data_IF_529656020322
#
_entry.id   IF_529656020322
#
_cell.length_a   1.000
_cell.length_b   1.000
_cell.length_c   1.000
_cell.angle_alpha   90.00
_cell.angle_beta   90.00
_cell.angle_gamma   90.00
#
_symmetry.space_group_name_H-M   'P 1'
#
loop_
_entity.id
_entity.type
_entity.pdbx_description
1 polymer ?
#
# COMPACT_ATOMS: atom_id res chain seq x y z
N UNK A 1 38.82 0.79 -20.49
CA UNK A 1 37.77 2.52 -20.10
C UNK A 1 36.52 2.25 -20.08
N UNK A 2 36.37 2.29 -18.60
CA UNK A 2 34.67 2.33 -18.09
C UNK A 2 33.96 3.48 -18.77
N UNK A 3 33.26 3.29 -19.81
CA UNK A 3 32.67 4.65 -19.91
C UNK A 3 31.30 4.42 -18.91
N UNK A 4 31.41 5.89 -18.05
CA UNK A 4 29.74 5.67 -16.88
C UNK A 4 28.72 6.66 -18.21
N UNK A 5 27.92 5.89 -18.25
CA UNK A 5 26.22 5.70 -18.87
C UNK A 5 25.61 6.85 -17.82
N UNK A 6 25.40 8.10 -18.13
CA UNK A 6 24.40 8.89 -17.55
C UNK A 6 23.09 8.53 -17.21
N UNK A 7 22.76 8.61 -16.16
CA UNK A 7 21.63 8.63 -15.25
C UNK A 7 20.53 9.62 -15.60
N UNK A 8 19.63 9.29 -16.54
CA UNK A 8 18.76 10.09 -17.14
C UNK A 8 17.49 10.27 -16.13
N UNK A 9 17.43 11.22 -15.14
CA UNK A 9 16.11 11.45 -14.42
C UNK A 9 15.42 12.21 -15.14
N UNK A 10 14.11 12.23 -15.15
CA UNK A 10 13.32 13.07 -15.44
C UNK A 10 11.92 13.45 -14.78
N UNK A 11 12.00 14.40 -14.04
CA UNK A 11 11.36 15.13 -13.43
C UNK A 11 10.06 15.78 -14.26
N UNK A 12 8.92 15.32 -14.14
CA UNK A 12 7.86 16.02 -14.71
C UNK A 12 7.26 16.92 -13.96
N UNK A 13 7.89 18.33 -13.94
CA UNK A 13 6.94 19.45 -13.41
C UNK A 13 5.93 19.90 -13.60
N UNK A 14 4.52 19.58 -13.37
CA UNK A 14 3.38 19.87 -13.14
C UNK A 14 3.18 20.50 -11.99
N UNK A 15 3.12 22.27 -12.19
CA UNK A 15 2.30 23.02 -11.35
C UNK A 15 1.28 23.15 -11.46
N UNK A 16 0.26 22.94 -11.03
CA UNK A 16 -1.09 23.05 -10.88
C UNK A 16 -2.25 22.27 -9.20
N UNK A 17 -2.62 23.59 -9.20
CA UNK A 17 -3.45 22.86 -7.56
C UNK A 17 -4.89 22.60 -8.32
N UNK A 18 -5.26 21.55 -8.92
CA UNK A 18 -6.79 21.02 -8.76
C UNK A 18 -7.17 19.77 -8.48
N UNK A 19 -7.91 19.20 -7.15
CA UNK A 19 -8.17 17.64 -6.75
C UNK A 19 -9.00 17.40 -8.30
N UNK A 20 -7.75 16.58 -8.41
CA UNK A 20 -8.65 16.04 -9.75
C UNK A 20 -8.73 14.02 -8.90
N UNK A 21 -9.83 14.13 -9.37
CA UNK A 21 -10.69 12.58 -10.12
C UNK A 21 -9.51 11.66 -10.12
N UNK A 22 -9.13 10.73 -9.92
CA UNK A 22 -8.18 9.98 -10.61
C UNK A 22 -7.86 9.63 -12.67
N UNK A 23 -7.76 10.38 -12.56
CA UNK A 23 -7.57 10.04 -14.45
C UNK A 23 -6.90 9.08 -14.74
N UNK A 24 -7.83 8.05 -15.41
CA UNK A 24 -7.73 6.54 -15.97
C UNK A 24 -6.21 6.90 -16.95
N UNK A 25 -5.19 6.89 -16.61
CA UNK A 25 -4.21 7.14 -17.14
C UNK A 25 -3.00 7.10 -16.58
N UNK A 26 -3.17 7.18 -14.98
CA UNK A 26 -1.67 6.89 -14.07
C UNK A 26 -1.65 5.53 -14.26
N UNK A 27 -0.17 5.29 -13.93
CA UNK A 27 0.74 3.97 -13.65
C UNK A 27 0.13 3.20 -12.87
N UNK A 28 -1.01 3.44 -11.48
CA UNK A 28 -1.42 2.83 -10.47
C UNK A 28 -0.89 3.29 -9.53
N UNK A 29 -0.57 4.70 -9.92
CA UNK A 29 0.01 5.91 -8.66
C UNK A 29 1.17 6.17 -8.78
N UNK A 30 2.08 5.77 -9.98
CA UNK A 30 3.51 5.84 -10.40
C UNK A 30 3.65 7.10 -11.39
N UNK A 31 4.05 8.07 -10.97
CA UNK A 31 3.93 9.36 -11.78
C UNK A 31 5.18 9.89 -12.31
N UNK A 32 6.28 8.94 -12.06
CA UNK A 32 8.06 8.80 -13.29
C UNK A 32 8.32 7.82 -13.23
N UNK A 33 9.56 7.63 -14.43
CA UNK A 33 9.83 6.56 -14.11
C UNK A 33 11.84 7.05 -14.50
N UNK A 34 12.46 5.88 -13.82
CA UNK A 34 13.69 5.65 -14.72
C UNK A 34 14.26 4.84 -15.13
N UNK A 35 15.31 4.94 -16.23
CA UNK A 35 15.50 4.20 -17.47
C UNK A 35 17.03 4.29 -17.05
N UNK A 36 17.23 3.02 -17.36
CA UNK A 36 18.89 2.54 -17.88
C UNK A 36 19.04 1.14 -18.87
N UNK A 37 19.24 1.35 -20.00
CA UNK A 37 19.31 0.85 -21.04
C UNK A 37 20.78 0.71 -21.89
N UNK A 38 21.24 0.04 -22.83
CA UNK A 38 22.68 0.56 -23.46
C UNK A 38 22.35 0.75 -24.69
N UNK A 39 21.04 0.83 -25.11
CA UNK A 39 20.56 1.53 -26.15
C UNK A 39 19.04 2.33 -25.72
N UNK A 40 19.09 3.51 -27.18
CA UNK A 40 17.54 3.94 -26.68
C UNK A 40 17.55 5.12 -27.84
N UNK A 41 15.92 4.51 -28.46
CA UNK A 41 15.49 5.35 -29.75
C UNK A 41 14.39 6.17 -29.25
N UNK A 42 14.61 7.20 -29.66
CA UNK A 42 13.84 8.36 -29.02
C UNK A 42 13.45 9.63 -30.37
N UNK A 43 11.68 9.55 -30.69
CA UNK A 43 11.74 10.84 -31.77
C UNK A 43 12.57 12.19 -30.82
N UNK A 44 12.38 13.25 -31.81
CA UNK A 44 13.40 14.55 -31.53
C UNK A 44 11.91 14.94 -30.50
N UNK A 45 10.55 14.86 -30.90
CA UNK A 45 9.78 14.86 -29.87
C UNK A 45 9.86 14.46 -28.28
N UNK A 46 10.68 14.05 -28.23
CA UNK A 46 11.23 13.14 -26.72
C UNK A 46 10.08 11.88 -26.40
N UNK A 47 9.33 11.33 -27.48
CA UNK A 47 8.74 9.79 -27.05
C UNK A 47 9.83 8.73 -27.60
N UNK A 48 10.33 8.05 -26.56
CA UNK A 48 11.09 6.77 -26.44
C UNK A 48 9.86 5.84 -27.82
N UNK A 49 11.01 5.67 -28.51
CA UNK A 49 10.14 4.09 -29.45
C UNK A 49 10.86 3.17 -28.71
N UNK A 50 11.82 2.60 -28.55
CA UNK A 50 12.56 1.33 -28.14
C UNK A 50 13.91 1.64 -27.32
N UNK A 51 13.62 0.50 -26.47
CA UNK A 51 15.22 0.74 -25.49
C UNK A 51 15.45 -0.79 -25.51
N UNK A 52 16.95 -0.67 -25.94
CA UNK A 52 17.67 -2.21 -25.56
C UNK A 52 18.82 -2.34 -25.04
N UNK A 53 19.07 -3.47 -25.13
CA UNK A 53 20.82 -4.37 -24.24
C UNK A 53 20.76 -4.07 -22.63
N UNK A 54 19.44 -4.57 -22.18
CA UNK A 54 19.29 -4.75 -20.85
C UNK A 54 18.29 -3.57 -20.43
N UNK A 55 17.52 -3.51 -20.22
CA UNK A 55 16.67 -2.29 -19.98
C UNK A 55 16.03 -2.83 -18.41
N UNK A 56 16.37 -1.86 -17.54
CA UNK A 56 15.65 -1.61 -16.06
C UNK A 56 14.97 -0.43 -16.08
N UNK A 57 14.05 -0.72 -15.78
CA UNK A 57 12.76 0.60 -15.39
C UNK A 57 12.69 0.40 -13.89
N UNK A 58 12.59 1.73 -13.73
CA UNK A 58 12.03 1.71 -12.16
C UNK A 58 10.81 3.07 -11.89
N UNK A 59 9.81 2.43 -12.10
CA UNK A 59 8.53 3.48 -11.54
C UNK A 59 9.05 3.97 -10.10
N UNK A 60 8.70 5.30 -10.32
CA UNK A 60 8.76 6.04 -9.33
C UNK A 60 7.50 6.69 -8.75
N UNK A 61 7.16 7.44 -7.20
CA UNK A 61 5.83 7.49 -7.07
C UNK A 61 6.40 8.68 -6.55
N UNK A 62 5.80 10.01 -6.40
CA UNK A 62 5.47 11.76 -5.10
C UNK A 62 5.22 11.27 -3.86
N UNK A 63 4.36 10.40 -3.62
CA UNK A 63 4.21 9.54 -2.57
C UNK A 63 5.08 8.78 -1.90
N UNK A 64 6.35 9.32 -0.64
CA UNK A 64 7.06 8.70 -0.15
C UNK A 64 6.87 7.48 0.71
N UNK A 65 5.75 7.24 0.63
CA UNK A 65 5.18 5.93 1.30
C UNK A 65 5.40 4.78 0.33
N UNK A 66 4.89 5.38 -1.23
CA UNK A 66 4.98 4.14 -2.10
C UNK A 66 6.49 3.70 -2.43
N UNK A 67 6.63 2.19 -2.27
CA UNK A 67 7.93 1.57 -2.57
C UNK A 67 8.13 2.15 -4.02
N UNK A 68 9.30 2.27 -4.79
CA UNK A 68 9.64 2.18 -6.37
C UNK A 68 9.38 1.06 -7.15
N UNK A 69 9.23 0.30 -7.53
CA UNK A 69 8.96 -0.77 -8.72
C UNK A 69 9.51 -0.99 -9.68
N UNK A 70 10.80 -2.27 -9.39
CA UNK A 70 11.60 -2.27 -10.28
C UNK A 70 11.44 -3.44 -11.43
N UNK A 71 11.28 -2.68 -12.43
CA UNK A 71 10.63 -3.99 -13.89
C UNK A 71 12.23 -3.88 -14.45
N UNK A 72 12.40 -4.91 -15.49
CA UNK A 72 13.96 -5.38 -16.49
C UNK A 72 13.15 -6.01 -17.13
N UNK A 73 13.44 -5.59 -18.42
CA UNK A 73 13.36 -6.61 -19.43
C UNK A 73 14.73 -6.57 -20.72
N UNK A 74 14.61 -7.35 -21.56
CA UNK A 74 15.64 -7.14 -22.45
C UNK A 74 15.66 -5.75 -23.70
N UNK A 75 14.50 -6.17 -23.87
CA UNK A 75 14.04 -5.00 -24.96
C UNK A 75 12.53 -4.79 -24.06
N UNK A 76 12.14 -3.04 -24.34
CA UNK A 76 11.08 -2.37 -24.32
C UNK A 76 10.69 -1.60 -25.25
N UNK A 77 9.63 -1.71 -26.02
CA UNK A 77 9.10 -1.04 -26.98
C UNK A 77 7.64 -0.38 -26.70
N UNK A 78 7.52 1.08 -27.03
CA UNK A 78 6.43 2.03 -26.48
C UNK A 78 5.71 2.12 -28.10
N UNK A 79 4.03 1.66 -27.65
CA UNK A 79 3.60 2.13 -29.28
C UNK A 79 2.58 3.87 -28.47
N UNK A 80 2.55 4.57 -29.41
CA UNK A 80 2.35 5.60 -29.16
C UNK A 80 0.50 5.77 -29.89
N UNK A 81 -0.34 6.39 -29.61
CA UNK A 81 -1.33 6.66 -30.15
C UNK A 81 -1.41 7.58 -31.47
N UNK A 82 -1.56 7.79 -32.10
CA UNK A 82 -1.83 8.48 -33.52
C UNK A 82 -1.76 10.12 -33.68
N UNK A 83 -2.46 10.42 -32.29
CA UNK A 83 -2.91 11.64 -31.66
C UNK A 83 -1.57 12.38 -31.54
N UNK A 84 -1.34 13.10 -32.01
CA UNK A 84 0.10 13.84 -31.81
C UNK A 84 -0.19 14.53 -30.62
N UNK A 85 -0.80 14.79 -29.91
CA UNK A 85 -0.88 15.50 -28.51
C UNK A 85 -0.48 14.46 -27.21
N UNK A 86 -0.72 13.33 -27.56
CA UNK A 86 -0.56 12.22 -26.26
C UNK A 86 0.62 12.57 -25.89
N UNK A 87 1.03 12.80 -24.35
CA UNK A 87 2.14 12.64 -23.27
C UNK A 87 2.02 11.15 -22.82
N UNK A 88 1.50 10.27 -23.20
CA UNK A 88 1.62 8.60 -22.82
C UNK A 88 1.43 7.54 -24.18
N UNK A 89 2.23 6.94 -23.71
CA UNK A 89 1.94 6.16 -25.00
C UNK A 89 1.00 5.02 -24.47
N UNK A 90 -0.31 4.69 -25.53
CA UNK A 90 -1.25 3.55 -25.28
C UNK A 90 -0.64 2.16 -25.37
N UNK A 91 0.17 1.61 -25.14
CA UNK A 91 0.88 0.41 -24.62
C UNK A 91 2.47 0.06 -24.49
N UNK A 92 2.87 -0.54 -23.95
CA UNK A 92 4.38 -0.73 -23.53
C UNK A 92 4.39 -2.42 -23.79
N UNK A 93 5.61 -2.60 -24.60
CA UNK A 93 5.78 -4.16 -24.90
C UNK A 93 7.30 -4.39 -24.21
N UNK A 94 7.00 -5.49 -23.56
CA UNK A 94 8.42 -6.16 -22.89
C UNK A 94 8.69 -7.35 -23.21
N UNK A 95 10.13 -7.29 -23.71
CA UNK A 95 10.23 -8.84 -24.19
C UNK A 95 11.54 -9.17 -23.41
N UNK A 96 12.11 -10.31 -22.81
CA UNK A 96 13.02 -11.58 -22.99
C UNK A 96 13.03 -10.72 -21.66
N UNK A 97 12.63 -12.08 -20.85
CA UNK A 97 13.83 -12.35 -19.27
C UNK A 97 12.54 -10.92 -18.48
N UNK A 98 11.23 -10.71 -18.45
CA UNK A 98 10.79 -9.91 -18.24
C UNK A 98 10.75 -10.17 -16.63
N UNK A 99 10.97 -9.19 -15.81
CA UNK A 99 10.64 -9.04 -14.35
C UNK A 99 10.03 -7.80 -13.89
N UNK A 100 9.15 -7.75 -13.14
CA UNK A 100 8.53 -7.11 -12.55
C UNK A 100 8.56 -7.27 -10.85
N UNK A 101 8.87 -6.23 -10.21
CA UNK A 101 9.45 -6.23 -8.62
C UNK A 101 8.36 -5.60 -7.92
N UNK A 102 7.24 -6.14 -7.53
CA UNK A 102 6.13 -5.40 -6.93
C UNK A 102 5.93 -5.45 -5.45
N UNK A 103 6.19 -4.84 -4.45
CA UNK A 103 5.89 -4.94 -2.70
C UNK A 103 4.82 -5.92 -2.92
N UNK A 104 4.24 -6.53 -3.16
CA UNK A 104 3.20 -7.26 -3.19
C UNK A 104 3.38 -8.68 -3.88
N UNK A 105 3.95 -8.60 -5.20
CA UNK A 105 3.94 -9.69 -5.73
C UNK A 105 5.64 -9.76 -6.90
N UNK A 106 6.13 -10.81 -7.08
CA UNK A 106 6.98 -10.77 -8.03
C UNK A 106 6.65 -11.29 -9.03
N UNK A 107 6.76 -10.80 -10.68
CA UNK A 107 5.84 -11.69 -11.82
C UNK A 107 7.45 -11.81 -12.70
N UNK A 108 7.42 -13.10 -12.95
CA UNK A 108 8.65 -13.27 -14.17
C UNK A 108 7.71 -13.58 -15.25
N UNK A 109 8.28 -13.81 -16.95
CA UNK A 109 7.81 -13.64 -17.85
C UNK A 109 8.67 -13.77 -19.05
N UNK A 110 8.30 -14.29 -20.28
CA UNK A 110 9.39 -13.95 -21.50
C UNK A 110 8.95 -12.84 -22.07
N UNK A 111 7.86 -12.23 -21.90
CA UNK A 111 7.14 -10.99 -22.32
C UNK A 111 6.04 -10.71 -21.81
N UNK A 112 5.71 -9.04 -21.71
CA UNK A 112 4.42 -8.51 -21.01
C UNK A 112 4.28 -7.50 -21.92
N UNK A 113 3.01 -7.41 -22.28
CA UNK A 113 2.14 -5.97 -22.90
C UNK A 113 1.30 -5.17 -21.93
N UNK A 114 1.80 -4.07 -21.79
CA UNK A 114 0.81 -3.08 -20.96
C UNK A 114 0.06 -2.70 -22.00
N UNK A 115 -1.37 -2.71 -21.90
CA UNK A 115 -2.44 -1.94 -22.50
C UNK A 115 -2.67 -0.90 -21.13
N UNK A 116 -2.96 0.65 -21.77
CA UNK A 116 -3.28 1.49 -20.90
C UNK A 116 -4.57 1.92 -21.15
N UNK A 117 -4.91 1.53 -22.74
CA UNK A 117 -6.49 2.17 -22.94
C UNK A 117 -7.59 0.78 -22.31
N UNK A 118 -6.95 -0.43 -22.40
CA UNK A 118 -7.58 -1.72 -21.91
C UNK A 118 -7.72 -1.56 -19.99
N UNK A 119 -6.63 -1.18 -19.70
CA UNK A 119 -6.36 -1.44 -18.50
C UNK A 119 -5.60 -2.94 -18.05
N UNK A 120 -4.90 -3.34 -19.22
CA UNK A 120 -4.43 -4.51 -19.14
C UNK A 120 -3.10 -4.99 -19.17
N UNK A 121 -2.49 -5.82 -18.18
CA UNK A 121 -0.81 -6.16 -17.85
C UNK A 121 -1.21 -7.58 -18.77
N UNK A 122 -0.69 -7.96 -19.50
CA UNK A 122 -0.82 -9.13 -20.46
C UNK A 122 0.65 -10.08 -20.05
N UNK A 123 1.05 -11.21 -19.28
CA UNK A 123 2.47 -11.91 -19.71
C UNK A 123 2.10 -13.01 -19.87
N UNK A 124 3.32 -13.35 -20.82
CA UNK A 124 3.35 -14.56 -22.12
C UNK A 124 4.95 -15.37 -21.34
N UNK A 125 4.84 -16.46 -21.79
CA UNK A 125 6.03 -17.46 -22.15
C UNK A 125 6.32 -17.86 -21.04
N UNK A 126 5.76 -18.55 -20.22
CA UNK A 126 5.34 -19.22 -19.42
C UNK A 126 5.51 -18.57 -17.76
N UNK A 127 4.83 -17.29 -17.61
CA UNK A 127 4.83 -16.46 -16.65
C UNK A 127 4.75 -17.69 -15.26
N UNK A 128 5.17 -16.64 -14.41
CA UNK A 128 5.41 -16.96 -13.15
C UNK A 128 5.18 -16.06 -11.84
N UNK A 129 4.31 -16.18 -10.83
CA UNK A 129 4.09 -14.97 -10.21
C UNK A 129 4.18 -15.89 -8.58
N UNK A 130 5.30 -15.14 -8.02
CA UNK A 130 5.83 -15.22 -6.73
C UNK A 130 5.44 -14.36 -5.71
N UNK A 131 4.27 -14.06 -4.61
CA UNK A 131 3.41 -13.52 -3.59
C UNK A 131 3.93 -14.54 -2.05
N UNK A 132 3.76 -13.40 -1.25
CA UNK A 132 3.87 -14.18 0.17
C UNK A 132 2.71 -15.20 0.39
N UNK A 133 1.40 -14.47 0.03
CA UNK A 133 0.41 -15.56 0.10
C UNK A 133 0.63 -16.93 -1.00
N UNK A 134 0.76 -16.83 -2.23
CA UNK A 134 0.63 -17.49 -3.16
C UNK A 134 1.89 -17.97 -3.36
N UNK A 135 2.95 -18.86 -3.80
CA UNK A 135 4.48 -19.15 -4.18
C UNK A 135 4.20 -20.62 -5.46
N UNK A 136 5.14 -19.90 -6.05
CA UNK A 136 5.16 -20.69 -7.94
C UNK A 136 4.20 -20.71 -8.52
N UNK A 137 3.05 -19.87 -8.46
CA UNK A 137 1.78 -19.60 -9.29
C UNK A 137 2.57 -19.81 -11.08
N UNK A 138 2.16 -20.70 -11.70
CA UNK A 138 2.57 -20.99 -13.33
C UNK A 138 1.53 -20.93 -14.17
N UNK A 139 1.72 -20.16 -15.20
CA UNK A 139 0.56 -20.36 -16.47
C UNK A 139 1.30 -20.37 -17.34
N UNK A 140 0.36 -20.33 -18.72
CA UNK A 140 1.10 -20.34 -20.17
C UNK A 140 0.82 -18.88 -20.21
N UNK A 141 -0.46 -18.36 -19.86
CA UNK A 141 -0.55 -16.80 -19.96
C UNK A 141 -1.35 -16.31 -18.93
N UNK A 142 -0.69 -14.79 -18.11
CA UNK A 142 -1.24 -14.38 -16.84
C UNK A 142 -1.65 -13.00 -17.10
N UNK A 143 -3.34 -12.43 -16.97
CA UNK A 143 -3.72 -11.41 -17.07
C UNK A 143 -3.51 -10.52 -16.03
N UNK A 144 -3.68 -9.61 -15.36
CA UNK A 144 -4.10 -8.82 -14.78
C UNK A 144 -5.00 -7.41 -15.28
N UNK A 145 -5.98 -7.54 -14.55
CA UNK A 145 -6.79 -6.14 -15.38
C UNK A 145 -6.98 -5.17 -14.08
N UNK A 146 -6.86 -3.92 -14.15
CA UNK A 146 -6.91 -2.74 -13.00
C UNK A 146 -7.72 -2.22 -13.44
N UNK A 147 -9.18 -2.49 -13.94
CA UNK A 147 -10.20 -1.90 -14.16
C UNK A 147 -11.00 -2.79 -12.89
N UNK A 148 -10.83 -4.05 -13.46
CA UNK A 148 -11.67 -4.95 -12.91
C UNK A 148 -11.33 -5.45 -12.02
N UNK A 149 -10.44 -5.25 -10.98
CA UNK A 149 -9.61 -5.74 -10.03
C UNK A 149 -9.51 -7.26 -9.91
N UNK A 150 -9.22 -7.81 -11.25
CA UNK A 150 -9.26 -9.03 -11.47
C UNK A 150 -7.69 -9.35 -12.00
N UNK A 151 -7.44 -10.91 -11.80
CA UNK A 151 -5.90 -11.92 -12.13
C UNK A 151 -6.70 -13.08 -12.60
N UNK A 152 -6.00 -13.45 -13.85
CA UNK A 152 -6.73 -14.40 -14.89
C UNK A 152 -5.25 -15.28 -14.81
N UNK A 153 -5.37 -16.63 -14.78
CA UNK A 153 -3.99 -17.44 -15.15
C UNK A 153 -4.97 -18.88 -15.94
N UNK A 154 -4.39 -18.94 -17.38
CA UNK A 154 -5.02 -19.82 -18.24
C UNK A 154 -3.50 -20.53 -18.72
N UNK A 155 -3.90 -22.26 -18.35
CA UNK A 155 -2.98 -23.18 -18.17
C UNK A 155 -2.05 -23.57 -16.99
N UNK A 156 -2.58 -22.72 -15.82
CA UNK A 156 -2.05 -22.64 -14.70
C UNK A 156 -1.87 -23.86 -13.95
N UNK A 157 -0.94 -24.09 -13.47
CA UNK A 157 -0.08 -25.16 -12.21
C UNK A 157 0.10 -24.36 -11.09
N UNK A 158 -0.54 -24.96 -10.06
CA UNK A 158 -0.37 -24.38 -8.61
C UNK A 158 0.14 -25.02 -7.96
N UNK A 159 1.46 -25.02 -6.95
CA UNK A 159 2.68 -26.08 -6.34
C UNK A 159 1.65 -25.92 -4.79
N UNK A 160 1.29 -24.77 -4.36
CA UNK A 160 1.06 -24.10 -2.98
C UNK A 160 -0.26 -23.35 -2.78
N UNK A 161 -1.47 -23.26 -2.82
CA UNK A 161 -2.46 -22.76 -2.27
C UNK A 161 -2.91 -23.13 -0.88
N UNK A 162 -2.57 -22.63 0.22
CA UNK A 162 -3.16 -22.58 1.64
C UNK A 162 -4.75 -22.48 1.22
N UNK A 163 -5.25 -23.74 1.66
CA UNK A 163 -6.37 -23.78 1.85
C UNK A 163 -7.51 -23.11 2.99
N UNK A 164 -6.61 -22.83 3.66
CA UNK A 164 -7.19 -21.36 4.62
C UNK A 164 -7.34 -20.44 3.91
N UNK A 165 -8.82 -20.02 3.64
CA UNK A 165 -9.23 -19.12 2.78
C UNK A 165 -9.99 -19.73 1.13
N UNK A 166 -10.36 -20.61 0.59
CA UNK A 166 -10.94 -20.64 -0.13
C UNK A 166 -12.40 -21.04 -0.43
N UNK A 167 -13.05 -20.17 0.46
CA UNK A 167 -13.98 -19.55 0.78
C UNK A 167 -14.26 -18.60 -0.17
N UNK A 168 -14.93 -18.38 -1.08
CA UNK A 168 -14.90 -17.06 -1.26
C UNK A 168 -16.04 -16.30 -0.73
N UNK A 169 -15.47 -15.77 0.63
CA UNK A 169 -15.99 -14.38 0.84
C UNK A 169 -15.00 -13.50 0.33
N UNK A 170 -16.14 -12.82 -0.93
CA UNK A 170 -15.69 -11.56 -1.12
C UNK A 170 -15.60 -10.72 -0.36
N UNK A 171 -14.61 -10.09 -0.58
CA UNK A 171 -13.88 -8.87 0.18
C UNK A 171 -14.81 -7.87 -0.17
N UNK A 172 -15.73 -7.76 0.95
CA UNK A 172 -16.38 -7.08 1.58
C UNK A 172 -14.70 -7.14 2.56
N UNK A 173 -14.08 -5.56 2.59
CA UNK A 173 -13.11 -5.46 3.03
C UNK A 173 -13.24 -5.58 4.57
N UNK A 174 -12.54 -7.00 5.24
CA UNK A 174 -12.91 -6.30 6.41
C UNK A 174 -12.33 -5.07 7.08
N UNK A 175 -12.45 -4.62 7.70
CA UNK A 175 -12.03 -3.48 7.51
C UNK A 175 -10.79 -3.79 8.23
N UNK A 176 -9.75 -2.36 7.28
CA UNK A 176 -8.20 -3.15 7.90
C UNK A 176 -8.56 -3.01 9.63
N UNK A 177 -7.45 -3.88 10.18
CA UNK A 177 -7.68 -3.88 11.13
C UNK A 177 -6.78 -2.25 11.95
N UNK A 178 -6.40 -1.97 11.17
CA UNK A 178 -5.35 -0.70 11.11
C UNK A 178 -6.02 0.84 10.47
N UNK A 179 -5.94 1.65 11.56
CA UNK A 179 -6.31 2.73 11.92
C UNK A 179 -5.96 3.46 10.40
N UNK A 180 -7.26 4.02 9.95
CA UNK A 180 -6.36 5.33 8.41
C UNK A 180 -7.47 6.91 9.33
N UNK A 181 -6.45 7.30 8.79
CA UNK A 181 -7.04 8.71 9.01
C UNK A 181 -8.68 9.65 9.09
N UNK A 182 -9.16 8.23 8.40
CA UNK A 182 -10.71 8.93 8.34
C UNK A 182 -11.67 7.90 9.16
N UNK A 183 -10.70 7.69 9.83
CA UNK A 183 -11.09 6.51 11.42
C UNK A 183 -11.77 7.06 12.38
N UNK A 184 -10.80 8.27 12.96
CA UNK A 184 -10.85 9.49 13.55
C UNK A 184 -11.74 10.45 13.27
N UNK A 185 -12.96 10.55 13.69
CA UNK A 185 -13.78 11.04 13.96
C UNK A 185 -14.23 12.96 14.47
N UNK A 186 -13.36 12.65 15.46
CA UNK A 186 -13.03 14.18 16.12
C UNK A 186 -11.62 13.87 16.30
N UNK A 187 -10.72 14.54 15.86
CA UNK A 187 -9.32 14.98 16.30
C UNK A 187 -9.07 15.60 17.44
N UNK A 188 -10.10 16.61 17.36
CA UNK A 188 -9.67 17.45 18.73
C UNK A 188 -10.06 17.04 19.86
N UNK A 189 -11.25 16.63 19.85
CA UNK A 189 -11.95 15.22 21.06
C UNK A 189 -11.04 14.68 21.43
N UNK A 190 -10.27 13.19 20.25
CA UNK A 190 -9.18 12.89 20.70
C UNK A 190 -8.09 13.01 21.51
N UNK A 191 -7.53 14.13 20.72
CA UNK A 191 -6.47 15.01 20.97
C UNK A 191 -6.34 15.31 22.75
N UNK A 192 -7.49 16.22 23.32
CA UNK A 192 -7.83 16.69 24.44
C UNK A 192 -7.71 15.58 25.62
N UNK A 193 -8.76 14.84 25.05
CA UNK A 193 -9.10 12.66 26.22
C UNK A 193 -7.21 12.28 26.35
N UNK A 194 -6.68 12.26 25.11
CA UNK A 194 -5.49 11.80 25.18
C UNK A 194 -4.61 12.87 26.16
N UNK A 195 -4.28 13.74 26.11
CA UNK A 195 -3.68 15.12 26.88
C UNK A 195 -4.02 14.80 27.80
N UNK A 196 -5.51 15.36 28.59
CA UNK A 196 -6.08 15.01 29.72
C UNK A 196 -5.45 13.67 30.69
N UNK A 197 -6.00 12.30 30.09
CA UNK A 197 -5.58 10.91 30.27
C UNK A 197 -4.05 11.09 30.36
N UNK A 198 -3.24 11.53 29.80
CA UNK A 198 -1.56 11.38 30.03
C UNK A 198 -1.19 11.71 31.01
N UNK A 199 -2.15 13.52 31.78
CA UNK A 199 -1.59 13.73 33.12
C UNK A 199 -2.75 13.42 33.99
N UNK A 200 -3.28 12.45 33.82
CA UNK A 200 -4.17 11.92 35.26
C UNK A 200 -2.89 11.14 35.92
N UNK A 201 -3.36 10.81 37.18
CA UNK A 201 -2.40 10.34 38.57
C UNK A 201 -2.86 8.90 37.98
N UNK A 202 -5.08 8.29 37.77
CA UNK A 202 -4.92 7.05 37.59
C UNK A 202 -4.76 6.48 36.40
N UNK A 203 -4.17 5.01 36.15
CA UNK A 203 -4.22 4.52 34.99
C UNK A 203 -5.74 4.65 33.84
N UNK A 204 -5.44 5.10 32.76
CA UNK A 204 -6.66 5.06 31.84
C UNK A 204 -6.51 4.84 30.54
N UNK A 205 -7.29 4.42 29.42
CA UNK A 205 -7.15 3.40 28.20
C UNK A 205 -6.26 4.86 27.41
N UNK A 206 -6.05 5.87 27.48
CA UNK A 206 -5.82 7.13 26.96
C UNK A 206 -4.45 7.15 27.69
N UNK A 207 -4.31 7.25 28.61
CA UNK A 207 -2.96 7.42 29.52
C UNK A 207 -2.05 5.95 28.38
N UNK A 208 -2.55 5.01 28.55
CA UNK A 208 -1.63 3.75 28.37
C UNK A 208 -1.43 3.61 26.63
N UNK A 209 -1.94 4.10 26.17
CA UNK A 209 -1.86 4.53 24.94
C UNK A 209 -0.98 5.26 24.41
N UNK A 210 -0.87 6.80 25.37
CA UNK A 210 0.28 7.85 25.13
C UNK A 210 1.84 7.18 25.84
N UNK A 211 1.34 6.17 27.00
CA UNK A 211 2.56 5.79 27.57
C UNK A 211 3.34 4.92 26.66
N UNK A 212 3.11 4.69 25.02
CA UNK A 212 3.16 2.78 24.55
C UNK A 212 3.36 4.00 23.14
N UNK A 213 3.44 5.32 22.79
CA UNK A 213 4.13 6.02 21.97
C UNK A 213 5.18 6.40 21.91
N UNK A 214 5.91 7.08 20.90
CA UNK A 214 7.33 7.48 21.12
C UNK A 214 7.64 8.94 21.41
N UNK A 215 8.47 9.09 21.81
CA UNK A 215 8.36 10.75 22.22
C UNK A 215 8.10 11.94 21.58
N UNK A 216 8.02 11.80 20.55
CA UNK A 216 7.48 12.44 19.42
C UNK A 216 6.31 12.54 19.34
N UNK A 217 5.82 11.24 19.04
CA UNK A 217 4.16 11.88 19.33
C UNK A 217 3.37 11.97 20.61
N UNK A 218 4.26 11.52 21.65
CA UNK A 218 4.12 11.95 23.24
C UNK A 218 3.90 13.80 23.17
N UNK A 219 5.15 14.48 22.69
CA UNK A 219 4.98 15.67 22.27
C UNK A 219 4.11 16.13 21.52
N UNK A 220 3.76 15.51 20.39
CA UNK A 220 2.67 15.93 19.67
C UNK A 220 1.49 16.27 20.41
N UNK A 221 0.98 15.10 20.80
CA UNK A 221 -0.46 14.92 21.64
C UNK A 221 -0.23 16.07 22.80
N UNK A 222 0.77 16.15 23.00
CA UNK A 222 1.22 17.13 24.80
C UNK A 222 1.15 18.85 24.18
N UNK A 223 1.88 19.19 22.73
CA UNK A 223 1.92 20.09 21.90
C UNK A 223 0.46 20.15 21.06
N UNK A 224 -0.89 19.58 20.85
CA UNK A 224 -1.42 19.82 20.01
C UNK A 224 -2.39 20.88 19.73
N UNK A 225 -2.72 21.44 18.31
CA UNK A 225 -3.42 22.69 18.75
C UNK A 225 -5.00 21.81 18.28
N UNK A 226 -5.88 22.96 18.39
CA UNK A 226 -7.02 22.23 17.68
C UNK A 226 -6.86 21.86 16.39
N UNK A 227 -6.03 22.39 15.73
CA UNK A 227 -5.87 21.95 13.89
C UNK A 227 -4.98 21.01 13.95
N UNK A 228 -5.04 20.07 13.33
CA UNK A 228 -4.33 19.12 12.75
C UNK A 228 -4.05 18.87 11.17
N UNK A 229 -2.59 19.25 11.20
CA UNK A 229 -1.94 18.92 9.48
C UNK A 229 -2.22 17.67 8.99
N UNK A 230 -2.25 17.34 7.49
CA UNK A 230 -2.42 16.05 7.42
C UNK A 230 -1.34 14.95 7.38
N UNK A 231 0.10 15.67 7.69
CA UNK A 231 1.38 15.04 8.34
C UNK A 231 1.11 14.41 9.66
N UNK A 232 0.71 15.64 10.68
CA UNK A 232 0.70 15.11 12.20
C UNK A 232 -0.43 13.94 11.98
N UNK A 233 -1.78 14.12 11.41
CA UNK A 233 -2.36 13.17 11.68
C UNK A 233 -1.81 11.58 11.11
N UNK A 234 -1.29 11.37 9.94
CA UNK A 234 -0.55 10.76 9.52
C UNK A 234 0.80 9.42 10.41
N UNK A 235 1.52 10.77 10.96
CA UNK A 235 2.10 10.29 12.00
C UNK A 235 1.63 9.93 13.27
N UNK A 236 0.00 10.51 14.14
CA UNK A 236 -0.46 9.45 15.16
C UNK A 236 -1.20 8.34 14.81
N UNK A 237 -1.36 8.52 13.39
CA UNK A 237 -2.23 7.21 13.07
C UNK A 237 -1.43 5.88 12.86
N UNK A 238 0.28 6.26 12.34
CA UNK A 238 1.01 4.99 12.23
C UNK A 238 1.47 4.87 13.16
N UNK A 239 1.86 5.46 14.59
CA UNK A 239 1.90 5.16 16.14
C UNK A 239 0.29 4.34 16.44
N UNK A 240 -0.69 4.99 16.46
CA UNK A 240 -1.92 3.65 16.87
C UNK A 240 -1.78 2.19 16.40
N UNK A 241 -1.20 2.30 14.61
CA UNK A 241 -1.01 1.03 14.26
C UNK A 241 0.41 0.20 14.89
N UNK A 242 1.14 0.67 15.49
CA UNK A 242 2.44 0.12 16.41
C UNK A 242 1.82 -0.53 17.80
N UNK A 243 1.51 0.42 18.04
CA UNK A 243 0.18 0.18 19.26
C UNK A 243 -0.44 -1.05 19.28
N UNK A 244 -1.21 -1.40 17.71
CA UNK A 244 -2.03 -2.43 17.60
C UNK A 244 -1.72 -4.03 17.43
N UNK A 245 -0.05 -3.76 17.41
CA UNK A 245 0.59 -4.58 17.56
C UNK A 245 1.35 -5.21 18.98
N UNK A 246 1.23 -4.11 19.67
CA UNK A 246 1.86 -4.30 20.89
C UNK A 246 1.21 -5.28 21.99
N UNK A 247 1.98 -6.28 22.62
CA UNK A 247 0.48 -7.19 23.52
C UNK A 247 0.58 -6.51 24.85
N UNK A 248 1.23 -5.45 25.37
CA UNK A 248 1.34 -4.85 26.02
C UNK A 248 0.16 -3.63 26.65
N UNK A 249 -0.39 -3.41 24.90
CA UNK A 249 -1.58 -2.19 25.40
C UNK A 249 -2.97 -2.06 26.53
N UNK A 250 -3.45 -3.96 26.78
CA UNK A 250 -4.21 -4.02 28.01
C UNK A 250 -3.68 -4.47 28.96
N UNK A 251 -4.10 -3.31 30.14
CA UNK A 251 -4.32 -3.51 31.68
C UNK A 251 -5.75 -3.13 31.95
N UNK A 252 -6.13 -4.25 33.13
CA UNK A 252 -7.12 -4.21 33.50
C UNK A 252 -7.88 -2.96 33.86
N UNK A 253 -6.39 -2.35 35.00
CA UNK A 253 -6.91 -1.40 35.29
C UNK A 253 -6.67 -0.06 34.70
N UNK A 254 -6.64 -0.43 33.70
CA UNK A 254 -6.40 0.89 32.74
C UNK A 254 -7.96 0.66 32.24
N UNK A 255 -8.71 -0.31 31.83
CA UNK A 255 -9.88 -0.57 31.37
C UNK A 255 -11.31 -0.64 31.85
N UNK A 256 -10.54 -0.77 33.36
CA UNK A 256 -11.70 -1.24 34.51
C UNK A 256 -12.94 -0.30 34.38
N UNK A 257 -13.24 1.16 33.88
CA UNK A 257 -14.56 2.03 33.56
C UNK A 257 -15.04 1.53 32.10
N UNK A 258 -14.37 1.04 31.28
CA UNK A 258 -14.27 0.82 29.94
C UNK A 258 -15.52 -0.43 29.43
N UNK A 259 -17.08 0.33 29.03
CA UNK A 259 -17.94 -1.30 28.40
C UNK A 259 -17.11 -1.86 26.77
N UNK A 260 -16.48 -2.70 27.33
CA UNK A 260 -15.89 -3.59 26.93
C UNK A 260 -16.70 -4.38 25.69
N UNK A 261 -16.58 -4.65 23.94
CA UNK A 261 -17.24 -5.77 23.44
C UNK A 261 -17.38 -6.64 23.48
N UNK A 262 -18.36 -7.95 23.75
CA UNK A 262 -18.13 -9.37 23.70
C UNK A 262 -16.87 -10.24 23.09
N UNK A 263 -16.84 -9.58 21.89
CA UNK A 263 -15.81 -10.35 21.19
C UNK A 263 -13.89 -9.51 22.02
N UNK A 264 -14.45 -8.65 22.87
CA UNK A 264 -12.79 -7.92 23.14
C UNK A 264 -12.73 -9.09 24.50
N UNK A 265 -13.89 -8.91 25.06
CA UNK A 265 -13.91 -9.91 26.08
C UNK A 265 -13.60 -11.37 26.18
N UNK A 266 -14.35 -12.13 24.89
CA UNK A 266 -13.84 -13.11 24.53
C UNK A 266 -12.56 -13.58 24.57
N UNK A 267 -12.04 -12.67 23.75
CA UNK A 267 -10.44 -12.31 22.99
C UNK A 267 -9.57 -11.95 24.10
N UNK A 268 -9.92 -11.57 25.62
CA UNK A 268 -9.17 -11.64 26.56
C UNK A 268 -8.92 -12.69 27.70
N UNK A 269 -9.95 -13.93 27.24
CA UNK A 269 -9.82 -14.96 28.07
C UNK A 269 -8.54 -16.21 27.25
N UNK A 270 -8.15 -15.61 26.23
CA UNK A 270 -7.57 -16.79 25.37
C UNK A 270 -5.84 -16.68 26.38
N UNK A 271 -5.07 -17.42 26.49
CA UNK A 271 -3.89 -17.33 26.98
C UNK A 271 -3.03 -17.37 26.23
N UNK A 272 -2.45 -17.55 24.99
CA UNK A 272 -1.59 -17.24 23.49
C UNK A 272 -2.74 -16.69 22.24
N UNK A 273 -2.35 -16.03 21.82
CA UNK A 273 -2.62 -15.37 20.44
C UNK A 273 -2.07 -15.05 19.12
N UNK A 274 -2.49 -15.58 18.39
CA UNK A 274 -1.71 -14.65 16.85
C UNK A 274 -1.89 -13.07 16.80
N UNK A 275 -0.22 -12.87 16.64
CA UNK A 275 -0.28 -11.33 16.50
C UNK A 275 -1.24 -10.54 15.44
N UNK A 276 -2.28 -11.04 14.77
CA UNK A 276 -3.77 -10.77 14.33
C UNK A 276 -4.54 -10.61 14.85
N UNK A 277 -4.92 -11.64 15.89
CA UNK A 277 -5.96 -11.43 16.70
C UNK A 277 -5.35 -10.62 17.90
N UNK A 278 -4.69 -10.27 18.06
CA UNK A 278 -3.67 -9.06 19.35
C UNK A 278 -3.74 -7.87 18.76
N UNK A 279 -3.63 -7.42 17.34
CA UNK A 279 -4.22 -6.52 16.60
C UNK A 279 -5.45 -6.27 16.79
N UNK A 280 -6.49 -6.93 16.76
CA UNK A 280 -8.24 -6.99 16.35
C UNK A 280 -8.66 -7.22 18.22
N UNK A 281 -8.26 -7.57 18.68
CA UNK A 281 -8.37 -7.03 20.23
C UNK A 281 -7.98 -5.89 20.63
N UNK A 282 -6.74 -5.23 20.23
CA UNK A 282 -6.08 -4.17 20.50
C UNK A 282 -7.03 -3.09 19.84
N UNK A 283 -7.29 -3.53 18.57
CA UNK A 283 -8.62 -2.49 17.70
C UNK A 283 -9.57 -2.25 18.51
N UNK A 284 -10.11 -2.80 19.08
CA UNK A 284 -11.48 -3.23 20.09
C UNK A 284 -11.30 -2.62 21.21
N UNK A 285 -9.79 -2.73 21.50
CA UNK A 285 -9.89 -2.23 23.20
C UNK A 285 -10.02 -0.58 23.00
N UNK A 286 -9.44 0.55 21.92
CA UNK A 286 -9.13 1.50 21.46
C UNK A 286 -10.79 1.92 20.95
N UNK A 287 -11.37 1.44 20.06
CA UNK A 287 -12.85 1.83 19.48
C UNK A 287 -13.59 1.89 21.01
N UNK A 288 -13.70 0.95 21.56
CA UNK A 288 -14.49 1.24 22.87
C UNK A 288 -14.14 2.08 24.41
N UNK A 289 -13.03 2.02 24.12
CA UNK A 289 -12.22 3.53 25.09
C UNK A 289 -12.73 5.30 24.28
N UNK A 290 -12.82 5.32 23.22
CA UNK A 290 -13.56 6.33 22.55
C UNK A 290 -14.22 6.38 21.54
N UNK A 291 -15.63 5.89 21.82
CA UNK A 291 -16.75 5.43 20.58
C UNK A 291 -17.10 6.74 20.41
N UNK A 292 -17.20 7.70 20.33
CA UNK A 292 -17.56 9.57 19.94
C UNK A 292 -15.96 9.73 19.29
N UNK A 293 -15.18 9.19 19.41
CA UNK A 293 -14.13 9.75 18.35
C UNK A 293 -12.87 8.91 16.86
N UNK A 294 -13.58 7.83 17.86
CA UNK A 294 -13.09 6.55 16.82
C UNK A 294 -14.28 6.04 15.88
N UNK A 295 -14.27 5.59 14.60
CA UNK A 295 -15.06 5.08 14.06
C UNK A 295 -15.18 3.18 14.96
N UNK A 296 -16.08 2.73 15.00
CA UNK A 296 -16.05 0.94 14.84
C UNK A 296 -15.55 0.83 13.54
N UNK A 297 -14.62 -0.25 14.01
CA UNK A 297 -14.21 -1.42 12.83
C UNK A 297 -15.76 -1.71 12.82
N UNK A 298 -16.10 -1.85 11.02
CA UNK A 298 -17.26 -3.26 10.65
C UNK A 298 -16.38 -4.34 10.85
N UNK A 299 -16.84 -4.84 11.99
CA UNK A 299 -16.94 -6.04 12.50
C UNK A 299 -17.44 -7.12 11.29
N UNK A 300 -16.55 -8.45 10.59
CA UNK A 300 -16.91 -9.01 9.93
C UNK A 300 -18.26 -10.04 10.43
#
# INVERSE_FOLDING_TARGET
MKRWIGLAVFLAVGTGWAADKPSAGNLSGYTAMSVDAGYVSSSLSGRFEIMRDGVRITLLSDDPARKPVPISATEVRFVWPDKTASKQPSRILLQGRVVIEHPDATVRAEKAEWDFDQGLLTFTGSPTIDSPQMQGLRGDKIVLNFKEDRFEVFGGKMTHYPLSGMGGEEKQAAPPIQFRAEDVRDWPGLTTVLKENAKAEKPSPGKRIVELMDGKAQEMIASASATWSAEEKAAIISQLNRILANPKLYSEEAWAGVQLPRAAVEMLGKSSRPVSEQMMLNRLLIEAAFPAMISASKQP
#
